data_IF_002072784737
#
_entry.id   IF_002072784737
#
_cell.length_a   1.000
_cell.length_b   1.000
_cell.length_c   1.000
_cell.angle_alpha   90.00
_cell.angle_beta   90.00
_cell.angle_gamma   90.00
#
_symmetry.space_group_name_H-M   'P 1'
#
loop_
_entity.id
_entity.type
_entity.pdbx_description
1 polymer ?
#
# COMPACT_ATOMS: atom_id res chain seq x y z
N UNK A 1 57.32 50.25 -4.26
CA UNK A 1 56.35 49.02 -5.36
C UNK A 1 55.85 47.97 -4.38
N UNK A 2 54.37 47.83 -4.42
CA UNK A 2 53.62 47.13 -3.71
C UNK A 2 53.53 45.62 -4.91
N UNK A 3 53.71 44.30 -4.84
CA UNK A 3 53.04 43.41 -5.44
C UNK A 3 51.63 43.25 -5.43
N UNK A 4 50.90 42.42 -6.36
CA UNK A 4 49.60 42.65 -6.76
C UNK A 4 49.02 41.38 -6.65
N UNK A 5 49.15 40.30 -5.34
CA UNK A 5 48.46 38.93 -5.46
C UNK A 5 47.17 39.01 -6.04
N UNK A 6 47.24 37.48 -7.01
CA UNK A 6 46.06 37.71 -7.84
C UNK A 6 45.57 36.61 -6.55
N UNK A 7 44.09 37.11 -5.84
CA UNK A 7 42.90 36.62 -5.17
C UNK A 7 42.02 36.17 -6.69
N UNK A 8 42.41 34.94 -7.04
CA UNK A 8 41.92 34.38 -7.86
C UNK A 8 41.40 32.89 -7.97
N UNK A 9 39.88 32.57 -7.80
CA UNK A 9 39.20 30.82 -7.22
C UNK A 9 39.09 30.45 -6.29
N UNK A 10 38.58 31.31 -5.07
CA UNK A 10 37.87 30.96 -3.99
C UNK A 10 36.49 30.75 -4.68
N UNK A 11 36.01 31.41 -5.44
CA UNK A 11 34.16 30.97 -5.46
C UNK A 11 33.81 30.22 -6.46
N UNK A 12 34.72 29.81 -7.38
CA UNK A 12 34.37 28.55 -8.18
C UNK A 12 34.34 27.38 -7.16
N UNK A 13 34.78 27.18 -6.43
CA UNK A 13 34.50 25.69 -5.13
C UNK A 13 33.27 25.85 -4.60
N UNK A 14 32.73 26.69 -4.26
CA UNK A 14 31.42 27.50 -3.53
C UNK A 14 30.52 26.86 -4.28
N UNK A 15 30.50 27.28 -5.95
CA UNK A 15 29.52 27.42 -6.76
C UNK A 15 29.52 25.84 -7.10
N UNK A 16 30.80 25.03 -7.26
CA UNK A 16 30.66 23.25 -7.29
C UNK A 16 30.06 23.07 -6.29
N UNK A 17 30.34 23.34 -4.85
CA UNK A 17 29.41 22.30 -4.12
C UNK A 17 28.17 22.64 -3.74
N UNK A 18 27.87 23.89 -4.34
CA UNK A 18 26.29 24.28 -4.20
C UNK A 18 25.56 23.48 -5.30
N UNK A 19 26.25 23.11 -6.37
CA UNK A 19 25.31 22.44 -7.63
C UNK A 19 25.39 20.97 -6.68
N UNK A 20 26.44 20.75 -6.06
CA UNK A 20 26.17 19.08 -5.55
C UNK A 20 25.01 18.92 -4.68
N UNK A 21 24.84 19.99 -3.66
CA UNK A 21 23.97 19.82 -3.23
C UNK A 21 22.64 19.68 -3.77
N UNK A 22 22.29 20.47 -4.42
CA UNK A 22 21.04 20.33 -5.58
C UNK A 22 20.38 18.80 -5.93
N UNK A 23 21.90 18.26 -6.63
CA UNK A 23 21.78 17.30 -7.14
C UNK A 23 21.29 16.03 -6.13
N UNK A 24 21.45 16.23 -4.93
CA UNK A 24 21.44 15.21 -3.56
C UNK A 24 20.20 15.62 -3.25
N UNK A 25 20.07 16.97 -3.06
CA UNK A 25 18.01 17.13 -3.37
C UNK A 25 17.58 16.50 -4.29
N UNK A 26 17.69 16.44 -5.39
CA UNK A 26 16.90 16.09 -6.23
C UNK A 26 16.60 14.33 -6.25
N UNK A 27 17.57 13.81 -5.69
CA UNK A 27 17.96 12.58 -5.69
C UNK A 27 17.17 11.97 -4.87
N UNK A 28 17.16 12.57 -3.69
CA UNK A 28 16.32 12.45 -2.55
C UNK A 28 15.10 13.02 -2.60
N UNK A 29 14.70 13.69 -2.93
CA UNK A 29 13.33 13.99 -3.59
C UNK A 29 12.79 12.70 -4.66
N UNK A 30 13.57 11.98 -5.33
CA UNK A 30 13.01 11.09 -6.16
C UNK A 30 13.16 10.01 -5.32
N UNK A 31 14.32 9.62 -4.16
CA UNK A 31 13.95 8.24 -3.88
C UNK A 31 12.86 8.51 -2.58
N UNK A 32 12.10 9.47 -2.34
CA UNK A 32 11.55 9.56 -1.56
C UNK A 32 9.64 9.57 -2.04
N UNK A 33 9.80 10.48 -3.25
CA UNK A 33 8.40 10.25 -3.91
C UNK A 33 8.60 8.31 -4.72
N UNK A 34 9.72 8.61 -5.45
CA UNK A 34 9.44 6.54 -5.77
C UNK A 34 9.34 5.40 -4.70
N UNK A 35 9.32 6.45 -3.30
CA UNK A 35 8.71 5.03 -2.26
C UNK A 35 7.38 4.85 -3.23
N UNK A 36 7.02 3.24 -3.65
CA UNK A 36 5.64 3.23 -3.88
C UNK A 36 4.26 3.47 -2.59
N UNK A 37 3.63 4.24 -2.73
CA UNK A 37 3.00 4.74 -1.56
C UNK A 37 1.56 3.84 -1.77
N UNK A 38 2.06 3.03 -1.37
CA UNK A 38 1.21 1.63 -1.21
C UNK A 38 -0.05 1.83 0.16
N UNK A 39 0.28 3.46 0.55
CA UNK A 39 -0.76 4.05 1.60
C UNK A 39 -1.26 5.02 1.22
N UNK A 40 -2.22 4.92 0.38
CA UNK A 40 -3.76 5.75 0.18
C UNK A 40 -4.40 5.75 1.62
N UNK A 41 -4.01 6.94 2.24
CA UNK A 41 -4.27 7.20 3.46
C UNK A 41 -5.56 6.73 3.83
N UNK A 42 -6.50 6.97 2.64
CA UNK A 42 -8.39 6.53 2.51
C UNK A 42 -8.17 4.98 2.55
N UNK A 43 -7.29 4.19 1.88
CA UNK A 43 -7.34 2.61 1.94
C UNK A 43 -6.92 2.34 3.77
N UNK A 44 -5.69 2.59 4.58
CA UNK A 44 -5.79 2.67 6.01
C UNK A 44 -6.52 2.94 6.58
N UNK A 45 -7.62 4.69 6.49
CA UNK A 45 -8.58 5.05 7.31
C UNK A 45 -9.35 3.65 7.49
N UNK A 46 -10.05 2.84 5.84
CA UNK A 46 -10.89 2.20 6.00
C UNK A 46 -10.63 0.36 6.70
N UNK A 47 -9.23 0.10 6.63
CA UNK A 47 -9.11 -0.97 7.68
C UNK A 47 -8.63 -0.76 8.84
N UNK A 48 -8.82 0.48 9.00
CA UNK A 48 -8.67 0.71 10.76
C UNK A 48 -10.34 1.36 11.14
N UNK A 49 -10.95 1.36 10.15
CA UNK A 49 -12.51 2.20 10.54
C UNK A 49 -13.47 1.02 10.98
N UNK A 50 -12.78 -0.48 10.99
CA UNK A 50 -14.19 -1.21 11.12
C UNK A 50 -12.82 -2.45 12.14
N UNK A 51 -12.84 -2.28 13.53
CA UNK A 51 -12.21 -3.58 14.46
C UNK A 51 -13.28 -4.39 14.26
N UNK A 52 -15.04 -3.84 14.20
CA UNK A 52 -15.83 -5.07 14.29
C UNK A 52 -15.69 -5.94 13.06
N UNK A 53 -15.45 -5.63 12.04
CA UNK A 53 -15.32 -6.39 10.49
C UNK A 53 -14.03 -6.87 10.62
N UNK A 54 -12.79 -6.55 11.12
CA UNK A 54 -11.94 -7.51 10.93
C UNK A 54 -12.26 -8.96 12.26
N UNK A 55 -12.50 -8.04 12.89
CA UNK A 55 -12.74 -9.68 14.43
C UNK A 55 -14.01 -10.47 13.62
N UNK A 56 -15.12 -10.11 12.47
CA UNK A 56 -16.08 -10.80 12.03
C UNK A 56 -15.17 -11.68 11.08
N UNK A 57 -14.30 -10.87 10.18
CA UNK A 57 -13.21 -11.43 9.15
C UNK A 57 -12.59 -13.03 10.11
N UNK A 58 -11.99 -12.78 10.88
CA UNK A 58 -11.22 -13.55 11.96
C UNK A 58 -11.92 -14.74 12.50
N UNK A 59 -13.39 -14.54 12.88
CA UNK A 59 -14.48 -15.59 12.95
C UNK A 59 -14.89 -16.70 11.35
N UNK A 60 -15.56 -16.04 10.94
CA UNK A 60 -15.44 -16.56 9.69
C UNK A 60 -14.12 -17.23 8.98
N UNK A 61 -12.92 -16.99 9.37
CA UNK A 61 -11.75 -17.71 8.69
C UNK A 61 -11.49 -18.82 9.94
N UNK A 62 -11.86 -18.91 10.52
CA UNK A 62 -11.85 -20.07 11.39
C UNK A 62 -13.24 -20.83 11.68
N UNK A 63 -14.54 -20.63 10.93
CA UNK A 63 -15.30 -21.55 10.91
C UNK A 63 -14.81 -22.15 9.64
N UNK A 64 -14.19 -21.64 8.53
CA UNK A 64 -13.97 -22.51 7.00
C UNK A 64 -12.85 -22.95 7.33
N UNK A 65 -11.84 -22.44 8.50
CA UNK A 65 -10.85 -23.81 8.38
C UNK A 65 -11.13 -24.83 9.12
N UNK A 66 -12.12 -25.02 9.38
CA UNK A 66 -12.69 -26.37 10.62
C UNK A 66 -13.73 -26.88 9.25
N UNK A 67 -14.47 -25.83 8.50
CA UNK A 67 -15.53 -26.40 7.61
C UNK A 67 -14.73 -25.74 6.14
N UNK A 68 -13.83 -26.41 5.17
CA UNK A 68 -13.70 -25.71 4.52
C UNK A 68 -14.33 -26.12 3.02
N UNK A 69 -15.75 -26.95 3.28
CA UNK A 69 -16.94 -26.95 2.12
C UNK A 69 -17.69 -25.77 2.60
N UNK A 70 -17.34 -25.29 3.81
CA UNK A 70 -19.28 -24.47 4.24
C UNK A 70 -19.05 -22.97 3.02
N UNK A 71 -19.82 -23.38 2.41
CA UNK A 71 -20.00 -22.01 0.91
C UNK A 71 -20.25 -20.62 1.61
N UNK A 72 -21.34 -20.94 2.21
CA UNK A 72 -22.22 -19.42 3.25
C UNK A 72 -20.74 -19.16 4.41
N UNK A 73 -19.84 -19.71 4.45
CA UNK A 73 -18.71 -18.77 5.22
C UNK A 73 -17.58 -17.74 4.60
N UNK A 74 -17.69 -18.73 3.03
CA UNK A 74 -16.84 -17.74 2.08
C UNK A 74 -17.81 -16.81 1.07
N UNK A 75 -19.01 -16.75 1.34
CA UNK A 75 -19.93 -15.42 1.08
C UNK A 75 -19.97 -14.64 2.28
N UNK A 76 -19.83 -15.09 3.25
CA UNK A 76 -19.81 -13.89 4.62
C UNK A 76 -18.38 -12.96 4.09
N UNK A 77 -17.66 -13.92 4.01
CA UNK A 77 -15.76 -13.39 3.95
C UNK A 77 -15.96 -12.11 2.43
N UNK A 78 -16.84 -13.05 1.29
CA UNK A 78 -16.40 -11.89 0.49
C UNK A 78 -17.19 -10.57 0.73
N UNK A 79 -18.32 -10.50 1.47
CA UNK A 79 -18.74 -9.16 1.47
C UNK A 79 -18.11 -8.47 2.55
N UNK A 80 -18.06 -8.80 4.12
CA UNK A 80 -17.03 -8.74 4.97
C UNK A 80 -16.02 -8.01 4.34
N UNK A 81 -15.31 -8.44 3.45
CA UNK A 81 -13.81 -8.05 2.86
C UNK A 81 -14.06 -7.10 1.39
N UNK A 82 -14.96 -7.13 0.98
CA UNK A 82 -15.63 -5.85 0.66
C UNK A 82 -15.96 -4.85 1.37
N UNK A 83 -16.54 -4.55 2.55
CA UNK A 83 -16.62 -3.97 2.94
C UNK A 83 -14.77 -3.17 3.70
N UNK A 84 -14.61 -4.15 4.47
CA UNK A 84 -12.92 -3.63 4.26
C UNK A 84 -12.29 -3.12 2.90
N UNK A 85 -12.56 -3.33 1.90
CA UNK A 85 -12.01 -2.86 0.53
C UNK A 85 -10.89 -3.83 0.13
N UNK A 86 -10.68 -4.71 0.77
CA UNK A 86 -9.91 -5.51 0.39
C UNK A 86 -10.66 -6.61 -0.93
N UNK A 87 -10.53 -5.81 -2.35
CA UNK A 87 -11.84 -6.53 -3.29
C UNK A 87 -10.75 -7.91 -3.72
N UNK A 88 -9.47 -7.99 -3.85
CA UNK A 88 -8.62 -9.14 -4.02
C UNK A 88 -9.34 -10.21 -3.48
N UNK A 89 -9.08 -10.21 -1.80
CA UNK A 89 -9.66 -11.77 -0.88
C UNK A 89 -11.05 -11.17 -0.95
N UNK A 90 -12.36 -10.59 -1.40
CA UNK A 90 -13.37 -10.85 -1.83
C UNK A 90 -13.67 -11.57 -3.03
N UNK A 91 -12.78 -11.32 -3.96
CA UNK A 91 -13.20 -11.98 -5.38
C UNK A 91 -12.76 -13.48 -4.55
N UNK A 92 -11.80 -13.93 -4.19
CA UNK A 92 -10.90 -14.97 -4.25
C UNK A 92 -12.24 -16.05 -3.29
N UNK A 93 -12.55 -15.35 -1.99
CA UNK A 93 -13.97 -15.70 -1.68
C UNK A 93 -14.82 -16.12 -1.88
N UNK A 94 -15.38 -15.28 -2.78
CA UNK A 94 -16.50 -15.48 -4.05
C UNK A 94 -17.01 -16.54 -4.89
N UNK A 95 -15.04 -16.65 -5.48
CA UNK A 95 -14.92 -17.62 -6.41
C UNK A 95 -14.73 -18.93 -5.62
N UNK A 96 -13.86 -19.45 -4.54
CA UNK A 96 -14.07 -20.38 -3.67
C UNK A 96 -15.88 -21.09 -3.19
N UNK A 97 -17.02 -19.68 -2.95
CA UNK A 97 -17.96 -20.25 -2.74
C UNK A 97 -18.80 -20.48 -4.41
N UNK A 98 -18.63 -19.65 -5.29
CA UNK A 98 -18.73 -20.26 -6.49
C UNK A 98 -18.49 -21.84 -6.86
N UNK A 99 -17.38 -22.03 -7.08
CA UNK A 99 -17.22 -23.23 -7.18
C UNK A 99 -17.55 -24.49 -5.98
N UNK A 100 -18.03 -24.09 -4.70
CA UNK A 100 -18.10 -25.55 -4.14
C UNK A 100 -20.22 -25.50 -4.39
N UNK A 101 -20.67 -24.18 -5.04
CA UNK A 101 -21.84 -24.64 -5.56
C UNK A 101 -22.47 -23.68 -6.78
N UNK A 102 -21.86 -24.19 -7.78
CA UNK A 102 -21.45 -23.68 -8.93
C UNK A 102 -23.15 -23.59 -9.80
N UNK A 103 -24.52 -24.21 -8.94
CA UNK A 103 -25.63 -24.15 -9.49
C UNK A 103 -26.70 -23.60 -8.85
N UNK A 104 -26.02 -22.44 -7.86
CA UNK A 104 -27.08 -21.81 -6.90
C UNK A 104 -26.22 -19.81 -7.07
N UNK A 105 -25.67 -19.63 -7.96
CA UNK A 105 -25.45 -18.26 -8.07
C UNK A 105 -26.16 -17.87 -9.29
N UNK A 106 -26.67 -18.84 -10.10
CA UNK A 106 -27.36 -18.24 -11.54
C UNK A 106 -29.08 -17.41 -10.94
N UNK A 107 -28.40 -15.62 -10.90
CA UNK A 107 -29.47 -15.35 -11.26
C UNK A 107 -29.82 -14.29 -12.05
#
# INVERSE_FOLDING_TARGET
>A
MPKKTKKKNSKNHIYLGLGGLAFVISFLNLFLFNKPSNQVLGAQIIKTYSPSLTQEAEYWENIISKYPTYRDGYLELSDIYTKLGDISKANDSYNTAKNLDPNNLSF
#
